data_IF_712799388813
#
_entry.id   IF_712799388813
#
_cell.length_a   1.000
_cell.length_b   1.000
_cell.length_c   1.000
_cell.angle_alpha   90.00
_cell.angle_beta   90.00
_cell.angle_gamma   90.00
#
_symmetry.space_group_name_H-M   'P 1'
#
loop_
_entity.id
_entity.type
_entity.pdbx_description
1 polymer ?
#
# COMPACT_ATOMS: atom_id res chain seq x y z
N UNK A 1 -25.67 0.36 -46.07
CA UNK A 1 -24.49 1.39 -45.54
C UNK A 1 -24.34 0.83 -44.35
N UNK A 2 -23.80 -0.36 -44.21
CA UNK A 2 -23.88 -1.16 -42.77
C UNK A 2 -22.99 -0.23 -41.80
N UNK A 3 -23.65 -0.59 -40.54
CA UNK A 3 -22.30 0.05 -39.35
C UNK A 3 -22.25 -0.81 -38.65
N UNK A 4 -21.48 -1.74 -38.66
CA UNK A 4 -21.22 -2.88 -37.60
C UNK A 4 -20.44 -2.51 -36.40
N UNK A 5 -21.10 -1.39 -35.46
CA UNK A 5 -20.18 -1.25 -34.20
C UNK A 5 -20.24 -1.75 -33.04
N UNK A 6 -19.45 -2.53 -33.64
CA UNK A 6 -19.05 -3.93 -32.14
C UNK A 6 -17.97 -3.14 -30.91
N UNK A 7 -18.47 -2.43 -29.97
CA UNK A 7 -18.05 -2.15 -29.45
C UNK A 7 -17.90 -3.52 -28.16
N UNK A 8 -16.88 -4.26 -28.39
CA UNK A 8 -15.89 -5.36 -27.99
C UNK A 8 -15.61 -5.06 -26.38
N UNK A 9 -16.28 -4.44 -25.34
CA UNK A 9 -15.93 -4.44 -24.12
C UNK A 9 -14.98 -5.34 -23.73
N UNK A 10 -14.11 -5.42 -23.47
CA UNK A 10 -12.90 -6.54 -22.77
C UNK A 10 -13.10 -5.97 -21.16
N UNK A 11 -14.29 -6.52 -20.89
CA UNK A 11 -13.91 -7.12 -19.41
C UNK A 11 -12.48 -7.36 -18.78
N UNK A 12 -12.30 -6.63 -18.09
CA UNK A 12 -10.54 -6.34 -17.52
C UNK A 12 -11.00 -7.37 -16.01
N UNK A 13 -10.93 -8.89 -16.81
CA UNK A 13 -10.51 -10.13 -15.65
C UNK A 13 -9.46 -10.10 -14.57
N UNK A 14 -9.84 -9.73 -13.26
CA UNK A 14 -9.37 -9.50 -12.31
C UNK A 14 -8.58 -10.85 -12.38
N UNK A 15 -7.48 -11.23 -12.49
CA UNK A 15 -6.91 -12.36 -12.24
C UNK A 15 -6.54 -13.07 -11.03
N UNK A 16 -7.56 -13.54 -10.51
CA UNK A 16 -7.26 -14.41 -8.94
C UNK A 16 -6.00 -14.97 -9.07
N UNK A 17 -4.75 -14.64 -8.93
CA UNK A 17 -3.63 -14.77 -8.85
C UNK A 17 -3.62 -16.35 -8.37
N UNK A 18 -3.99 -17.47 -9.45
CA UNK A 18 -3.33 -18.43 -9.36
C UNK A 18 -1.87 -18.94 -8.75
N UNK A 19 -1.26 -19.91 -8.12
CA UNK A 19 -0.27 -19.90 -7.24
C UNK A 19 0.11 -20.76 -8.86
N UNK A 20 1.15 -20.52 -9.85
CA UNK A 20 1.10 -21.68 -10.68
C UNK A 20 3.00 -21.45 -10.99
N UNK A 21 3.42 -22.13 -11.62
CA UNK A 21 4.79 -22.36 -11.63
C UNK A 21 5.17 -20.67 -12.44
N UNK A 22 4.37 -20.40 -13.28
CA UNK A 22 4.50 -19.37 -13.75
C UNK A 22 4.87 -17.89 -13.01
N UNK A 23 3.88 -17.97 -11.87
CA UNK A 23 4.67 -16.59 -11.12
C UNK A 23 5.92 -16.75 -10.67
N UNK A 24 6.25 -18.33 -9.84
CA UNK A 24 7.59 -18.13 -9.37
C UNK A 24 8.82 -18.20 -10.35
N UNK A 25 8.61 -18.59 -12.03
CA UNK A 25 9.28 -17.93 -12.64
C UNK A 25 9.12 -16.51 -12.83
N UNK A 26 8.30 -16.07 -12.80
CA UNK A 26 8.17 -14.66 -13.22
C UNK A 26 9.07 -14.05 -12.00
N UNK A 27 8.95 -14.40 -10.79
CA UNK A 27 9.34 -13.82 -9.62
C UNK A 27 11.00 -14.09 -9.79
N UNK A 28 11.40 -14.83 -10.01
CA UNK A 28 12.93 -15.37 -11.06
C UNK A 28 13.93 -14.34 -11.57
N UNK A 29 13.04 -13.91 -13.07
CA UNK A 29 13.25 -12.89 -13.49
C UNK A 29 13.17 -11.50 -13.34
N UNK A 30 12.51 -11.10 -12.13
CA UNK A 30 12.57 -10.01 -11.96
C UNK A 30 13.79 -9.76 -10.91
N UNK A 31 14.64 -10.75 -10.41
CA UNK A 31 15.22 -10.81 -9.28
C UNK A 31 16.67 -10.72 -10.44
N UNK A 32 16.47 -11.09 -11.75
CA UNK A 32 18.09 -10.72 -12.91
C UNK A 32 18.13 -12.90 -12.61
N UNK A 33 17.68 -13.38 -12.04
CA UNK A 33 18.20 -15.13 -12.53
C UNK A 33 17.72 -15.48 -14.31
N UNK A 34 18.91 -16.11 -14.73
CA UNK A 34 18.74 -16.60 -15.49
C UNK A 34 18.20 -17.97 -15.22
N UNK A 35 17.54 -18.81 -16.48
CA UNK A 35 16.61 -20.04 -16.26
C UNK A 35 17.35 -21.42 -15.88
N UNK A 36 18.36 -21.13 -16.08
CA UNK A 36 19.59 -22.69 -15.72
C UNK A 36 19.92 -21.98 -14.24
N UNK A 37 20.14 -21.00 -14.12
CA UNK A 37 20.63 -20.57 -12.46
C UNK A 37 19.50 -21.05 -11.78
N UNK A 38 18.93 -20.64 -11.91
CA UNK A 38 16.94 -20.92 -11.25
C UNK A 38 16.63 -22.42 -11.09
N UNK A 39 16.97 -23.12 -11.67
CA UNK A 39 16.74 -24.84 -11.63
C UNK A 39 17.67 -25.35 -11.22
N UNK A 40 18.99 -24.70 -11.28
CA UNK A 40 20.28 -25.00 -9.95
C UNK A 40 19.89 -24.75 -8.54
N UNK A 41 19.38 -23.75 -8.15
CA UNK A 41 19.09 -23.30 -6.64
C UNK A 41 18.18 -24.20 -6.00
N UNK A 42 18.41 -24.21 -4.40
CA UNK A 42 17.30 -24.66 -3.65
C UNK A 42 16.66 -23.79 -3.38
N UNK A 43 15.25 -23.91 -3.23
CA UNK A 43 14.13 -23.56 -2.59
C UNK A 43 14.36 -22.29 -1.57
N UNK A 44 15.12 -22.74 -0.58
CA UNK A 44 15.77 -21.81 0.08
C UNK A 44 16.39 -20.72 -0.03
N UNK A 45 17.37 -20.78 -0.91
CA UNK A 45 18.16 -20.12 -1.77
C UNK A 45 17.38 -19.15 -2.42
N UNK A 46 16.74 -19.75 -3.16
CA UNK A 46 15.40 -18.77 -4.32
C UNK A 46 14.69 -17.71 -2.93
N UNK A 47 14.19 -18.52 -1.86
CA UNK A 47 13.12 -17.89 -1.80
C UNK A 47 14.13 -16.57 -0.38
N UNK A 48 15.48 -16.50 -0.06
CA UNK A 48 16.54 -15.97 0.69
C UNK A 48 16.85 -15.10 -0.16
N UNK A 49 16.64 -14.82 -2.02
CA UNK A 49 17.56 -14.58 -3.10
C UNK A 49 15.70 -13.32 -2.99
N UNK A 50 14.30 -13.95 -2.87
CA UNK A 50 13.77 -13.34 -2.78
C UNK A 50 13.51 -11.74 -1.97
N UNK A 51 13.62 -12.46 -0.66
CA UNK A 51 13.40 -11.57 0.47
C UNK A 51 14.63 -10.71 0.35
N UNK A 52 15.50 -10.64 0.12
CA UNK A 52 16.53 -9.95 -0.34
C UNK A 52 15.90 -8.90 -1.35
N UNK A 53 15.82 -9.01 -2.54
CA UNK A 53 15.04 -8.26 -3.47
C UNK A 53 13.90 -7.53 -2.97
N UNK A 54 13.31 -7.91 -2.00
CA UNK A 54 11.92 -7.10 -1.63
C UNK A 54 12.08 -6.28 -0.96
N UNK A 55 13.28 -6.71 -0.15
CA UNK A 55 14.03 -5.64 0.96
C UNK A 55 14.72 -4.65 0.12
N UNK A 56 15.38 -4.35 -0.77
CA UNK A 56 16.26 -3.92 -1.41
C UNK A 56 14.82 -2.86 -2.41
N UNK A 57 14.12 -3.32 -2.71
CA UNK A 57 12.87 -2.50 -3.16
C UNK A 57 11.91 -1.89 -2.37
N UNK A 58 12.02 -2.18 -1.52
CA UNK A 58 11.35 -1.36 -0.21
C UNK A 58 12.43 -0.16 0.24
N UNK A 59 13.96 -0.56 0.47
CA UNK A 59 14.60 0.51 0.67
C UNK A 59 14.48 1.48 -0.19
N UNK A 60 14.39 1.47 -1.54
CA UNK A 60 13.93 2.76 -2.47
C UNK A 60 12.90 3.27 -2.14
N UNK A 61 11.60 2.41 -2.24
CA UNK A 61 10.69 2.91 -1.90
C UNK A 61 10.88 3.81 -0.55
N UNK A 62 11.27 3.33 0.16
CA UNK A 62 11.19 4.65 1.72
C UNK A 62 12.50 5.45 1.46
N UNK A 63 13.38 5.75 0.61
CA UNK A 63 14.09 6.69 0.00
C UNK A 63 13.30 7.74 -1.07
N UNK A 64 12.60 7.39 -2.13
CA UNK A 64 11.86 7.86 -2.72
C UNK A 64 10.26 8.88 -1.98
N UNK A 65 9.97 7.76 -0.87
CA UNK A 65 8.65 8.45 0.01
C UNK A 65 9.62 9.55 0.90
N UNK A 66 10.68 9.64 1.42
CA UNK A 66 11.28 10.82 2.13
C UNK A 66 11.14 11.83 1.22
N UNK A 67 12.02 11.80 -0.04
CA UNK A 67 12.25 12.76 -0.76
C UNK A 67 10.86 13.42 -1.15
N UNK A 68 9.46 12.81 -1.37
CA UNK A 68 8.68 13.21 -1.67
C UNK A 68 8.40 13.77 -0.42
N UNK A 69 8.35 13.88 0.60
CA UNK A 69 7.71 13.95 1.96
C UNK A 69 8.55 15.68 2.39
N UNK A 70 9.92 15.71 2.16
CA UNK A 70 10.95 16.62 1.83
C UNK A 70 10.19 17.74 0.87
N UNK A 71 10.07 17.82 -0.55
CA UNK A 71 9.55 18.25 -1.69
C UNK A 71 7.76 18.98 -0.56
N UNK A 72 7.34 18.21 -0.81
CA UNK A 72 5.91 18.70 0.43
C UNK A 72 5.82 19.36 1.50
N UNK A 73 6.73 18.97 2.23
CA UNK A 73 7.14 19.86 3.74
C UNK A 73 7.73 21.11 3.13
N UNK A 74 8.67 21.18 2.10
CA UNK A 74 9.32 22.67 1.82
C UNK A 74 8.27 23.54 1.47
N UNK A 75 7.13 23.24 0.63
CA UNK A 75 5.80 23.76 0.20
C UNK A 75 4.77 24.56 0.80
N UNK A 76 4.94 23.88 2.50
CA UNK A 76 4.00 24.31 3.19
C UNK A 76 3.92 25.69 3.62
N UNK A 77 2.84 26.63 4.08
CA UNK A 77 2.68 27.53 4.52
C UNK A 77 2.50 27.33 5.78
N UNK A 78 1.49 26.22 6.57
CA UNK A 78 1.27 26.14 7.98
C UNK A 78 1.68 24.38 8.35
N UNK A 79 2.53 24.86 9.63
CA UNK A 79 3.39 23.86 9.99
C UNK A 79 2.74 22.48 10.51
N UNK A 80 0.76 22.35 10.38
CA UNK A 80 -0.26 21.32 10.74
C UNK A 80 -0.58 20.80 9.28
N UNK A 81 -0.14 21.04 8.83
CA UNK A 81 -0.42 20.95 7.11
C UNK A 81 0.99 19.46 7.03
N UNK A 82 2.18 19.72 7.90
CA UNK A 82 3.32 19.12 7.72
C UNK A 82 2.55 16.96 7.52
N UNK A 83 3.22 16.69 6.65
CA UNK A 83 2.79 14.88 6.53
C UNK A 83 4.54 14.17 6.86
N UNK A 84 4.48 13.21 7.42
CA UNK A 84 5.52 12.03 7.35
C UNK A 84 5.34 11.33 6.30
N UNK A 85 6.49 11.17 5.46
CA UNK A 85 7.04 10.14 4.24
C UNK A 85 5.96 8.95 4.47
N UNK A 86 5.93 8.24 5.75
CA UNK A 86 4.41 7.39 5.80
C UNK A 86 3.00 7.60 5.18
N UNK A 87 2.21 8.55 5.63
CA UNK A 87 1.41 9.04 5.35
C UNK A 87 1.36 9.72 3.94
N UNK A 88 2.23 9.91 3.17
CA UNK A 88 2.18 10.01 1.69
C UNK A 88 1.82 8.65 0.92
N UNK A 89 3.42 7.38 1.19
CA UNK A 89 3.57 6.13 0.28
C UNK A 89 2.96 5.25 1.76
N UNK A 90 2.30 4.74 1.54
CA UNK A 90 2.19 3.54 2.83
C UNK A 90 2.78 2.41 2.77
N UNK A 91 3.89 1.79 2.80
CA UNK A 91 4.08 0.31 2.67
C UNK A 91 3.64 -0.47 2.87
N UNK A 92 3.75 -1.71 2.17
CA UNK A 92 3.31 -3.40 2.47
C UNK A 92 3.97 -3.71 3.81
N UNK A 93 4.98 -3.75 3.95
CA UNK A 93 5.33 -4.20 5.27
C UNK A 93 5.26 -3.58 6.64
N UNK A 94 4.41 -1.84 6.05
CA UNK A 94 4.53 -0.87 7.90
C UNK A 94 3.27 -1.54 7.92
N UNK A 95 2.91 -1.74 9.21
CA UNK A 95 1.53 -2.08 10.30
C UNK A 95 0.73 -0.63 10.29
N UNK A 96 -0.61 -0.50 9.04
CA UNK A 96 -1.05 0.41 9.56
C UNK A 96 -1.25 0.80 11.04
N UNK A 97 -0.55 1.73 11.52
CA UNK A 97 -1.27 2.32 13.28
C UNK A 97 -2.29 3.23 12.37
N UNK A 98 -3.71 2.32 12.68
CA UNK A 98 -4.80 2.73 12.53
C UNK A 98 -5.14 3.99 13.83
N UNK A 99 -4.94 5.22 13.49
CA UNK A 99 -5.19 6.50 14.60
C UNK A 99 -6.61 6.23 15.07
N UNK A 100 -6.63 5.74 16.02
CA UNK A 100 -7.92 5.88 16.78
C UNK A 100 -7.98 7.08 16.91
N UNK A 101 -9.02 7.55 16.08
CA UNK A 101 -9.94 8.62 16.15
C UNK A 101 -10.37 9.39 17.63
N UNK A 102 -10.00 9.02 18.76
CA UNK A 102 -10.22 9.73 19.83
C UNK A 102 -10.75 11.03 19.89
N UNK A 103 -11.94 11.03 19.18
CA UNK A 103 -13.10 12.09 19.79
C UNK A 103 -13.29 12.09 21.25
N UNK A 104 -12.12 13.28 21.99
CA UNK A 104 -12.37 13.33 22.97
C UNK A 104 -14.04 13.52 23.94
N UNK A 105 -14.27 12.54 24.99
CA UNK A 105 -15.76 12.71 24.58
C UNK A 105 -15.89 13.74 25.51
N UNK A 106 -15.72 14.77 25.88
CA UNK A 106 -15.77 15.92 26.16
C UNK A 106 -16.36 16.61 24.71
N UNK A 107 -15.82 16.77 23.68
CA UNK A 107 -16.11 17.27 22.25
C UNK A 107 -17.13 16.88 22.24
N UNK A 108 -17.51 15.61 21.61
CA UNK A 108 -18.99 14.53 21.70
C UNK A 108 -20.40 15.15 22.93
N UNK A 109 -19.86 15.35 24.10
CA UNK A 109 -21.03 15.73 24.81
C UNK A 109 -21.56 17.14 24.59
N UNK A 110 -20.42 18.04 24.58
CA UNK A 110 -20.67 19.50 24.00
C UNK A 110 -21.54 19.29 22.57
N UNK A 111 -21.35 18.76 21.18
CA UNK A 111 -22.27 18.45 20.40
C UNK A 111 -23.32 17.99 20.76
N UNK A 112 -23.56 16.39 21.17
CA UNK A 112 -24.86 16.02 21.53
C UNK A 112 -25.51 16.78 22.33
N UNK A 113 -25.21 17.71 23.30
CA UNK A 113 -25.70 19.13 24.07
C UNK A 113 -26.56 19.76 23.10
N UNK A 114 -25.49 20.47 22.38
CA UNK A 114 -26.27 21.13 20.85
C UNK A 114 -26.89 20.58 20.12
N UNK A 115 -27.36 19.49 19.51
CA UNK A 115 -27.97 18.61 18.77
C UNK A 115 -29.52 18.06 19.50
N UNK A 116 -29.52 18.13 21.39
CA UNK A 116 -30.40 17.99 21.35
C UNK A 116 -30.65 16.20 21.90
N UNK A 117 -29.37 15.09 21.60
CA UNK A 117 -29.48 14.10 21.17
C UNK A 117 -29.10 13.60 22.89
N UNK A 118 -29.73 12.46 23.34
CA UNK A 118 -29.12 12.05 24.78
C UNK A 118 -27.41 11.38 24.60
N UNK A 119 -26.71 11.44 25.39
CA UNK A 119 -25.52 10.97 25.05
C UNK A 119 -25.49 9.65 25.64
N UNK A 120 -25.44 8.46 25.28
CA UNK A 120 -24.86 7.44 25.94
C UNK A 120 -23.38 7.13 25.62
N UNK A 121 -22.47 6.95 26.66
CA UNK A 121 -21.38 6.76 26.40
C UNK A 121 -21.19 4.56 26.46
N UNK A 122 -20.47 4.16 25.68
CA UNK A 122 -20.58 2.95 25.24
C UNK A 122 -19.84 2.24 26.28
N UNK A 123 -20.34 2.19 27.15
CA UNK A 123 -19.37 1.57 28.57
C UNK A 123 -19.16 0.43 27.92
N UNK A 124 -17.85 0.11 27.30
CA UNK A 124 -16.98 -1.65 27.76
C UNK A 124 -16.10 -2.08 28.50
#
# INVERSE_FOLDING_TARGET
MTATGQQRHKKKETQESQLNWDSVLRSAFEIGLTPDLFWSLTWREFDLMVQAYEKKEESKWLHTREIIAMIYNTNITKKSQKRSGQQIIPLPSEKVIKKKVTSSPALLKEACRQLGIPFNPIVH
#
